data_IF_014231769807
#
_entry.id   IF_014231769807
#
_cell.length_a   1.000
_cell.length_b   1.000
_cell.length_c   1.000
_cell.angle_alpha   90.00
_cell.angle_beta   90.00
_cell.angle_gamma   90.00
#
_symmetry.space_group_name_H-M   'P 1'
#
loop_
_entity.id
_entity.type
_entity.pdbx_description
1 polymer ?
#
# COMPACT_ATOMS: atom_id res chain seq x y z
N UNK A 1 -22.51 0.10 0.56
CA UNK A 1 -21.32 -0.62 1.68
C UNK A 1 -20.95 -1.76 0.79
N UNK A 2 -21.21 -2.76 0.81
CA UNK A 2 -20.32 -4.45 0.37
C UNK A 2 -20.02 -3.90 -1.53
N UNK A 3 -20.66 -3.53 -1.87
CA UNK A 3 -20.17 -3.04 -3.51
C UNK A 3 -18.71 -1.71 -3.30
N UNK A 4 -18.66 -0.96 -2.03
CA UNK A 4 -17.57 -0.54 -1.99
C UNK A 4 -16.70 -1.24 -1.33
N UNK A 5 -16.78 -1.81 0.03
CA UNK A 5 -15.98 -3.29 0.16
C UNK A 5 -15.25 -3.78 -1.25
N UNK A 6 -15.94 -4.34 -2.16
CA UNK A 6 -15.33 -5.51 -3.12
C UNK A 6 -14.43 -4.43 -4.05
N UNK A 7 -15.30 -2.97 -4.58
CA UNK A 7 -14.27 -2.04 -5.29
C UNK A 7 -12.99 -2.04 -4.68
N UNK A 8 -12.67 -1.39 -2.99
CA UNK A 8 -11.77 -1.30 -2.66
C UNK A 8 -10.55 -3.10 -2.55
N UNK A 9 -10.83 -3.77 -2.09
CA UNK A 9 -10.26 -5.02 -2.27
C UNK A 9 -10.15 -5.83 -3.53
N UNK A 10 -11.10 -5.28 -4.58
CA UNK A 10 -10.63 -5.53 -6.09
C UNK A 10 -9.73 -5.29 -7.16
N UNK A 11 -9.08 -3.82 -6.41
CA UNK A 11 -8.37 -3.00 -6.95
C UNK A 11 -7.55 -2.86 -6.41
N UNK A 12 -6.14 -3.92 -5.86
CA UNK A 12 -5.14 -3.61 -5.83
C UNK A 12 -3.84 -2.53 -6.31
N UNK A 13 -3.14 -2.34 -5.18
CA UNK A 13 -2.06 -1.12 -5.68
C UNK A 13 -0.93 -1.96 -6.52
N UNK A 14 0.07 -1.26 -7.90
CA UNK A 14 0.71 -1.73 -8.34
C UNK A 14 2.71 -2.16 -7.79
N UNK A 15 3.16 -3.00 -7.85
CA UNK A 15 3.90 -3.26 -7.23
C UNK A 15 5.28 -2.39 -7.95
N UNK A 16 5.90 -1.48 -7.37
CA UNK A 16 6.88 -0.52 -7.55
C UNK A 16 8.07 -0.81 -6.76
N UNK A 17 9.31 -0.93 -7.58
CA UNK A 17 10.57 -1.27 -7.43
C UNK A 17 12.00 -0.20 -7.77
N UNK A 18 11.86 0.44 -6.87
CA UNK A 18 12.80 1.89 -7.29
C UNK A 18 13.97 1.84 -6.24
N UNK A 19 14.88 2.39 -6.71
CA UNK A 19 16.51 2.24 -6.32
C UNK A 19 16.58 2.77 -4.68
N UNK A 20 14.99 3.65 -4.30
CA UNK A 20 15.13 3.86 -3.05
C UNK A 20 14.48 3.08 -2.01
N UNK A 21 13.95 2.03 -2.13
CA UNK A 21 13.21 0.59 -1.91
C UNK A 21 14.49 -0.26 -1.46
N UNK A 22 14.81 -0.49 -0.35
CA UNK A 22 15.37 -1.46 0.94
C UNK A 22 15.55 -2.63 0.07
N UNK A 23 14.58 -3.44 -0.31
CA UNK A 23 14.18 -4.50 -0.97
C UNK A 23 15.22 -4.89 -1.98
N UNK A 24 15.69 -3.47 -2.54
CA UNK A 24 16.35 -3.55 -3.86
C UNK A 24 17.72 -3.66 -3.15
N UNK A 25 18.29 -3.25 -2.21
CA UNK A 25 19.52 -3.22 -1.55
C UNK A 25 20.08 -4.75 -0.85
N UNK A 26 19.01 -5.47 -0.50
CA UNK A 26 18.85 -6.39 -0.71
C UNK A 26 18.95 -7.59 -1.22
N UNK A 27 17.96 -7.45 -2.51
CA UNK A 27 18.29 -8.36 -3.34
C UNK A 27 20.05 -8.06 -3.93
N UNK A 28 20.70 -7.03 -4.17
CA UNK A 28 21.45 -6.89 -4.60
C UNK A 28 22.56 -7.72 -4.12
N UNK A 29 22.75 -7.99 -2.56
CA UNK A 29 23.45 -8.49 -1.61
C UNK A 29 23.22 -9.89 -2.02
N UNK A 30 21.86 -10.23 -2.00
CA UNK A 30 21.85 -11.80 -2.58
C UNK A 30 22.10 -12.47 -3.61
N UNK A 31 22.21 -11.69 -4.86
CA UNK A 31 22.54 -11.82 -5.79
C UNK A 31 23.98 -11.99 -6.35
N UNK A 32 24.58 -11.25 -5.59
CA UNK A 32 26.14 -11.03 -4.99
C UNK A 32 26.57 -12.07 -4.96
N UNK A 33 26.08 -12.63 -3.72
CA UNK A 33 27.10 -13.57 -2.76
C UNK A 33 26.25 -15.03 -2.58
N UNK A 34 25.34 -14.96 -3.16
CA UNK A 34 24.13 -16.14 -2.67
C UNK A 34 24.83 -17.18 -4.24
N UNK A 35 25.21 -18.32 -3.69
CA UNK A 35 25.52 -19.68 -4.72
C UNK A 35 24.20 -20.43 -5.49
N UNK A 36 22.94 -20.15 -4.79
CA UNK A 36 22.21 -20.99 -5.11
C UNK A 36 20.94 -20.12 -5.50
N UNK A 37 21.33 -18.60 -5.99
CA UNK A 37 19.72 -17.85 -6.80
C UNK A 37 19.92 -18.21 -8.12
N UNK A 38 18.58 -18.33 -8.53
CA UNK A 38 18.47 -18.89 -10.18
C UNK A 38 19.55 -18.05 -10.98
N UNK A 39 20.01 -18.04 -12.08
CA UNK A 39 21.57 -17.44 -13.04
C UNK A 39 20.53 -16.17 -13.65
N UNK A 40 18.90 -16.40 -14.31
CA UNK A 40 18.24 -15.34 -14.80
C UNK A 40 18.06 -14.14 -13.84
N UNK A 41 17.15 -14.66 -12.49
CA UNK A 41 16.67 -13.82 -11.97
C UNK A 41 17.71 -12.77 -11.25
N UNK A 42 19.17 -13.54 -11.24
CA UNK A 42 20.53 -12.79 -10.67
C UNK A 42 21.12 -11.74 -11.47
N UNK A 43 21.11 -12.19 -12.96
CA UNK A 43 20.85 -11.24 -14.19
C UNK A 43 20.34 -10.16 -13.79
N UNK A 44 19.35 -10.06 -13.66
CA UNK A 44 18.29 -9.07 -13.71
C UNK A 44 17.93 -8.18 -12.08
N UNK A 45 18.46 -8.72 -11.25
CA UNK A 45 18.68 -8.25 -9.66
C UNK A 45 19.72 -7.15 -9.81
N UNK A 46 20.88 -7.79 -10.60
CA UNK A 46 22.45 -7.26 -10.66
C UNK A 46 22.09 -5.24 -11.63
N UNK A 47 21.11 -5.71 -12.20
CA UNK A 47 20.80 -4.43 -13.63
C UNK A 47 19.81 -3.65 -13.29
N UNK A 48 18.67 -4.09 -11.99
CA UNK A 48 17.58 -3.52 -11.73
C UNK A 48 17.57 -2.34 -11.31
N UNK A 49 18.71 -1.79 -11.24
CA UNK A 49 18.92 0.10 -10.70
C UNK A 49 18.70 0.94 -11.94
N UNK A 50 19.21 0.01 -13.04
CA UNK A 50 19.79 1.48 -14.50
C UNK A 50 18.86 0.25 -15.29
N UNK A 51 18.48 -0.82 -15.60
CA UNK A 51 18.00 -1.28 -16.54
C UNK A 51 16.06 -2.07 -16.57
N UNK A 52 15.34 -0.93 -16.67
CA UNK A 52 14.04 -0.72 -16.88
C UNK A 52 13.43 -2.34 -16.92
N UNK A 53 13.62 -3.18 -18.27
CA UNK A 53 13.58 -4.13 -18.55
C UNK A 53 13.47 -4.91 -17.30
N UNK A 54 15.26 -5.30 -16.92
CA UNK A 54 15.54 -5.96 -15.65
C UNK A 54 14.99 -6.11 -14.54
N UNK A 55 14.47 -4.63 -14.05
CA UNK A 55 13.62 -3.88 -13.42
C UNK A 55 11.91 -4.82 -13.38
N UNK A 56 11.44 -4.69 -14.44
CA UNK A 56 10.35 -5.09 -14.66
C UNK A 56 10.39 -6.74 -14.35
N UNK A 57 11.45 -7.68 -14.83
CA UNK A 57 11.02 -8.48 -14.64
C UNK A 57 11.61 -9.10 -12.78
N UNK A 58 11.90 -8.26 -12.04
CA UNK A 58 12.42 -8.58 -10.91
C UNK A 58 10.90 -8.70 -10.05
N UNK A 59 10.23 -7.42 -10.49
CA UNK A 59 8.69 -6.61 -10.07
C UNK A 59 7.78 -7.90 -10.23
N UNK A 60 7.71 -8.53 -11.00
CA UNK A 60 6.97 -10.10 -11.58
C UNK A 60 7.70 -10.80 -11.12
N UNK A 61 8.78 -11.11 -10.64
CA UNK A 61 9.67 -12.59 -10.09
C UNK A 61 9.08 -12.37 -7.89
N UNK A 62 8.81 -11.03 -7.61
CA UNK A 62 8.90 -10.68 -6.64
C UNK A 62 6.98 -10.93 -6.34
N UNK A 63 6.28 -10.29 -7.50
CA UNK A 63 5.27 -10.96 -7.29
C UNK A 63 4.28 -12.16 -8.00
N UNK A 64 4.83 -13.13 -8.10
CA UNK A 64 4.20 -13.98 -7.75
C UNK A 64 4.45 -14.86 -6.35
N UNK A 65 4.95 -14.20 -5.26
CA UNK A 65 4.81 -14.92 -4.07
C UNK A 65 4.16 -13.99 -2.75
N UNK A 66 3.12 -14.07 -2.39
CA UNK A 66 2.43 -12.97 -1.48
C UNK A 66 3.20 -12.14 -0.09
N UNK A 67 4.28 -12.50 0.10
CA UNK A 67 5.64 -12.34 1.07
C UNK A 67 6.13 -11.49 0.64
N UNK A 68 6.69 -11.68 -0.92
CA UNK A 68 7.87 -11.02 -1.31
C UNK A 68 7.15 -9.81 -2.11
N UNK A 69 5.52 -9.79 -2.60
CA UNK A 69 4.60 -8.97 -3.06
C UNK A 69 4.57 -7.46 -2.82
N UNK A 70 4.23 -7.92 -1.49
CA UNK A 70 3.94 -6.44 -0.77
C UNK A 70 4.79 -6.05 0.18
N UNK A 71 6.55 -6.71 0.23
CA UNK A 71 7.78 -5.78 0.11
C UNK A 71 7.81 -4.68 -1.05
N UNK A 72 7.03 -4.54 -2.12
CA UNK A 72 7.13 -3.71 -3.15
C UNK A 72 5.60 -2.96 -3.44
N UNK A 73 4.60 -3.20 -2.47
CA UNK A 73 3.68 -3.01 -3.41
C UNK A 73 2.71 -2.28 -1.90
N UNK A 74 1.59 -1.20 -1.57
CA UNK A 74 1.06 -1.32 -0.82
C UNK A 74 -0.01 -2.12 -0.86
N UNK A 75 -0.16 -2.20 0.65
CA UNK A 75 -1.35 -3.51 0.91
C UNK A 75 -2.43 -2.72 1.57
N UNK A 76 -3.77 -2.69 1.20
CA UNK A 76 -4.83 -2.56 2.24
C UNK A 76 -5.58 -3.79 2.29
N UNK A 77 -6.87 -3.87 3.76
CA UNK A 77 -7.17 -4.36 3.87
C UNK A 77 -9.04 -3.85 4.73
N UNK A 78 -9.54 -4.79 4.26
CA UNK A 78 -10.63 -4.45 5.54
C UNK A 78 -10.91 -4.61 6.75
N UNK A 79 -10.34 -4.26 8.23
CA UNK A 79 -10.60 -4.87 9.03
C UNK A 79 -11.37 -4.65 10.18
N UNK A 80 -12.65 -3.72 10.14
CA UNK A 80 -13.41 -3.68 10.85
C UNK A 80 -14.45 -3.49 9.94
N UNK A 81 -16.07 -4.04 10.08
CA UNK A 81 -17.19 -3.59 9.28
C UNK A 81 -18.18 -3.93 10.25
N UNK A 82 -18.77 -2.75 10.75
CA UNK A 82 -20.03 -2.49 11.95
C UNK A 82 -21.10 -1.80 10.84
N UNK A 83 -22.80 -2.60 11.40
CA UNK A 83 -24.08 -2.07 10.86
C UNK A 83 -24.82 -2.53 11.13
N UNK A 84 -26.10 -1.54 11.37
CA UNK A 84 -27.37 -2.08 12.01
C UNK A 84 -26.95 -2.36 13.49
N UNK A 85 -28.61 -2.24 14.39
CA UNK A 85 -28.07 -2.90 15.77
C UNK A 85 -29.40 -4.00 16.07
N UNK A 86 -30.80 -3.84 15.24
CA UNK A 86 -31.13 -5.02 15.10
C UNK A 86 -31.48 -5.98 14.14
N UNK A 87 -31.51 -7.58 14.23
CA UNK A 87 -31.71 -7.95 12.83
C UNK A 87 -32.92 -8.08 11.75
N UNK A 88 -33.84 -7.21 12.92
CA UNK A 88 -35.21 -7.39 11.96
C UNK A 88 -35.61 -5.65 11.81
N UNK A 89 -34.40 -5.08 11.78
CA UNK A 89 -34.48 -3.56 11.15
C UNK A 89 -32.99 -3.02 10.03
N UNK A 90 -33.54 -2.33 9.58
CA UNK A 90 -32.26 -1.82 8.05
C UNK A 90 -31.60 -0.86 9.08
N UNK A 91 -30.48 -1.00 8.94
CA UNK A 91 -29.34 -0.57 8.87
C UNK A 91 -29.24 1.26 8.71
N UNK A 92 -29.39 2.14 9.88
CA UNK A 92 -28.98 2.93 9.37
C UNK A 92 -27.79 3.76 9.01
N UNK A 93 -26.97 3.17 9.51
CA UNK A 93 -25.76 3.99 9.12
C UNK A 93 -24.37 1.71 9.23
N UNK A 94 -23.64 2.13 8.64
CA UNK A 94 -22.51 1.15 8.62
C UNK A 94 -21.03 1.93 8.48
N UNK A 95 -20.19 1.36 9.22
CA UNK A 95 -18.81 1.53 9.17
C UNK A 95 -17.98 0.56 8.74
N UNK A 96 -16.56 0.97 7.77
CA UNK A 96 -15.91 0.10 7.79
C UNK A 96 -14.72 0.84 7.85
N UNK A 97 -13.15 -0.14 8.64
CA UNK A 97 -12.06 0.62 8.58
C UNK A 97 -11.27 -0.20 8.10
N UNK A 98 -10.76 0.62 6.95
CA UNK A 98 -9.31 0.24 5.77
C UNK A 98 -8.07 0.77 6.30
N UNK A 99 -7.87 -0.67 6.90
CA UNK A 99 -5.96 -0.49 7.04
C UNK A 99 -4.86 -0.08 5.69
N UNK A 100 -3.82 0.14 5.55
CA UNK A 100 -3.06 0.43 4.82
C UNK A 100 -1.71 0.69 5.24
N UNK A 101 -0.95 -0.14 4.54
CA UNK A 101 0.92 -0.31 4.92
C UNK A 101 1.71 0.32 3.40
N UNK A 102 1.81 1.56 3.40
CA UNK A 102 1.61 2.08 2.31
C UNK A 102 3.64 2.02 1.97
N UNK A 103 3.41 1.59 0.43
CA UNK A 103 4.87 1.37 -0.15
C UNK A 103 5.80 1.83 0.41
N UNK A 104 7.20 1.95 0.19
CA UNK A 104 7.99 3.38 0.18
C UNK A 104 8.01 4.28 -1.29
N UNK A 105 7.29 4.19 -1.77
CA UNK A 105 7.49 4.78 -3.44
C UNK A 105 6.13 5.37 -3.44
N UNK A 106 4.83 5.36 -2.22
CA UNK A 106 4.14 5.67 -2.43
C UNK A 106 3.51 6.65 -1.34
N UNK A 107 2.77 7.28 -1.09
CA UNK A 107 2.29 8.47 0.13
C UNK A 107 0.82 8.11 0.21
N UNK A 108 0.34 8.71 1.19
CA UNK A 108 -0.60 8.90 2.00
C UNK A 108 -1.77 9.56 0.93
N UNK A 109 -1.17 10.69 0.55
CA UNK A 109 -2.20 10.95 -0.42
C UNK A 109 -2.92 10.06 -1.58
N UNK A 110 -1.48 9.21 -2.25
CA UNK A 110 -1.78 8.20 -2.99
C UNK A 110 -3.02 7.62 -2.77
N UNK A 111 -2.88 6.55 -1.15
CA UNK A 111 -3.94 6.37 -0.84
C UNK A 111 -5.00 6.71 -0.48
N UNK A 112 -5.21 7.60 0.08
CA UNK A 112 -6.59 8.51 0.15
C UNK A 112 -7.02 8.86 -1.21
N UNK A 113 -6.79 9.31 -2.22
CA UNK A 113 -7.04 9.74 -3.75
C UNK A 113 -7.63 8.67 -4.31
N UNK A 114 -7.04 7.54 -4.20
CA UNK A 114 -7.37 5.77 -4.95
C UNK A 114 -8.67 5.53 -3.86
N UNK A 115 -8.52 5.68 -2.95
CA UNK A 115 -10.29 5.09 -1.95
C UNK A 115 -11.05 6.27 -1.90
N UNK A 116 -10.68 7.75 -2.18
CA UNK A 116 -11.63 8.37 -2.60
C UNK A 116 -12.40 7.99 -3.87
N UNK A 117 -11.47 8.00 -4.91
CA UNK A 117 -11.89 7.80 -6.32
C UNK A 117 -12.89 6.48 -6.31
N UNK A 118 -12.43 5.34 -5.35
CA UNK A 118 -13.66 4.43 -5.03
C UNK A 118 -15.01 4.61 -4.92
N UNK A 119 -15.14 5.74 -3.77
CA UNK A 119 -16.50 6.01 -3.17
C UNK A 119 -17.04 6.81 -4.16
N UNK A 120 -16.04 7.79 -4.91
CA UNK A 120 -17.11 8.55 -5.84
C UNK A 120 -17.75 8.15 -6.92
N UNK A 121 -16.96 6.54 -7.20
CA UNK A 121 -17.63 5.68 -8.42
C UNK A 121 -19.07 5.27 -7.15
N UNK A 122 -19.16 5.17 -6.44
CA UNK A 122 -20.33 4.48 -5.66
C UNK A 122 -21.35 5.53 -5.46
N UNK A 123 -20.80 7.03 -4.99
CA UNK A 123 -21.82 8.18 -5.09
C UNK A 123 -22.88 8.44 -6.23
N UNK A 124 -22.02 8.53 -7.44
CA UNK A 124 -22.39 8.38 -9.10
C UNK A 124 -23.47 7.20 -8.87
N UNK A 125 -23.39 5.99 -8.40
CA UNK A 125 -24.11 4.75 -9.05
C UNK A 125 -25.18 5.16 -7.88
N UNK A 126 -25.32 5.29 -7.20
CA UNK A 126 -26.51 5.36 -6.06
C UNK A 126 -26.72 6.87 -5.29
N UNK A 127 -26.47 7.72 -5.91
CA UNK A 127 -27.18 9.16 -5.77
C UNK A 127 -26.68 9.39 -4.15
N UNK A 128 -25.63 9.22 -3.83
CA UNK A 128 -24.67 9.61 -2.30
C UNK A 128 -24.31 10.95 -2.60
N UNK A 129 -24.17 11.52 -1.31
CA UNK A 129 -23.16 12.47 -0.97
C UNK A 129 -21.37 12.22 -0.86
N UNK A 130 -20.54 12.73 -0.65
CA UNK A 130 -19.07 12.73 0.01
C UNK A 130 -18.65 14.13 0.68
N UNK A 131 -18.47 13.88 2.22
CA UNK A 131 -17.70 14.36 2.88
C UNK A 131 -16.31 14.06 3.40
N UNK A 132 -15.30 14.26 2.84
CA UNK A 132 -13.97 14.01 3.29
C UNK A 132 -13.37 15.30 4.27
N UNK A 133 -12.70 14.34 5.10
CA UNK A 133 -12.23 15.17 6.51
C UNK A 133 -13.26 16.53 7.09
N UNK A 134 -14.84 16.57 6.53
CA UNK A 134 -15.26 17.83 7.09
C UNK A 134 -15.51 18.64 5.53
N UNK A 135 -15.05 18.26 4.80
CA UNK A 135 -14.71 19.35 3.28
C UNK A 135 -16.15 18.47 2.32
N UNK A 136 -17.25 19.09 1.89
CA UNK A 136 -18.20 18.71 1.06
C UNK A 136 -17.06 18.31 -0.17
N UNK A 137 -17.53 17.12 -0.52
CA UNK A 137 -16.94 16.99 -2.41
C UNK A 137 -17.56 16.44 -3.11
N UNK A 138 -18.98 15.94 -2.63
CA UNK A 138 -20.74 15.95 -3.31
C UNK A 138 -21.26 16.50 -2.17
N UNK A 139 -22.34 17.28 -2.30
CA UNK A 139 -23.54 17.40 -1.68
C UNK A 139 -24.18 16.71 -0.93
N UNK A 140 -24.63 16.23 0.14
CA UNK A 140 -25.36 15.01 0.78
C UNK A 140 -26.67 15.10 0.30
N UNK A 141 -27.47 13.79 -0.13
CA UNK A 141 -28.57 13.88 -0.71
C UNK A 141 -29.38 13.39 0.04
N UNK A 142 -30.85 13.15 -0.30
CA UNK A 142 -31.45 12.47 0.35
C UNK A 142 -31.74 10.73 0.81
N UNK A 143 -30.77 10.29 -0.28
CA UNK A 143 -30.05 9.16 0.07
C UNK A 143 -28.75 8.76 1.14
N UNK A 144 -28.76 9.77 1.06
CA UNK A 144 -27.19 9.62 2.41
C UNK A 144 -26.18 10.17 1.87
N UNK A 145 -25.01 9.71 2.31
CA UNK A 145 -23.75 10.39 2.56
C UNK A 145 -22.64 9.42 2.86
N UNK A 146 -21.66 8.97 2.34
CA UNK A 146 -19.87 8.97 3.00
C UNK A 146 -18.99 9.87 3.55
N UNK A 147 -19.06 9.45 4.67
CA UNK A 147 -17.96 10.36 5.90
C UNK A 147 -16.73 9.65 5.61
N UNK A 148 -15.68 10.06 4.77
CA UNK A 148 -14.48 9.36 4.81
C UNK A 148 -13.47 10.00 5.27
N UNK A 149 -12.89 9.73 6.61
CA UNK A 149 -11.47 10.52 7.80
C UNK A 149 -10.69 9.81 7.41
N UNK A 150 -9.51 10.23 7.71
CA UNK A 150 -8.18 9.51 8.10
C UNK A 150 -7.87 9.78 9.81
N UNK A 151 -8.13 8.51 9.53
CA UNK A 151 -7.46 8.14 11.25
C UNK A 151 -5.46 7.56 11.07
N UNK A 152 -4.74 8.21 11.87
CA UNK A 152 -3.42 8.17 12.48
C UNK A 152 -2.70 8.11 11.01
N UNK A 153 -2.59 9.05 10.44
CA UNK A 153 -2.24 9.56 9.07
C UNK A 153 -0.29 9.51 9.37
N UNK A 154 0.34 8.48 8.63
CA UNK A 154 1.24 8.71 8.58
C UNK A 154 2.17 8.17 7.41
N UNK A 155 2.94 8.98 7.13
CA UNK A 155 3.96 8.89 5.61
C UNK A 155 4.52 7.67 5.97
N UNK A 156 5.16 6.76 4.68
CA UNK A 156 5.97 6.11 4.76
C UNK A 156 7.62 6.34 5.82
N UNK A 157 8.20 5.41 6.87
CA UNK A 157 9.32 5.83 7.48
C UNK A 157 10.74 6.57 6.24
N UNK A 158 10.96 7.09 6.59
CA UNK A 158 12.15 7.65 5.60
C UNK A 158 13.60 6.39 5.76
N UNK A 159 14.14 6.26 4.47
CA UNK A 159 15.65 4.96 4.19
C UNK A 159 16.19 5.51 5.77
N UNK A 160 16.48 4.52 6.36
CA UNK A 160 17.73 4.55 7.11
C UNK A 160 18.94 4.55 6.55
N UNK A 161 20.22 5.15 7.10
CA UNK A 161 21.29 5.36 6.09
C UNK A 161 22.15 4.38 6.42
N UNK A 162 22.78 3.58 5.26
CA UNK A 162 23.83 2.24 5.40
C UNK A 162 24.91 2.71 5.32
N UNK A 163 25.72 3.88 6.36
CA UNK A 163 26.92 4.30 6.57
C UNK A 163 26.77 5.62 7.34
N UNK A 164 27.63 6.12 7.97
CA UNK A 164 27.72 7.39 8.81
C UNK A 164 27.96 6.59 10.41
N UNK A 165 28.16 7.41 11.41
CA UNK A 165 28.32 7.24 12.72
C UNK A 165 27.54 6.23 13.10
N UNK A 166 26.45 6.42 13.04
CA UNK A 166 25.33 5.45 14.17
C UNK A 166 25.99 3.96 13.53
N UNK A 167 26.10 3.57 11.99
CA UNK A 167 26.38 2.45 11.83
C UNK A 167 28.09 1.93 11.88
N UNK A 168 29.03 3.07 11.92
CA UNK A 168 30.10 2.95 12.80
C UNK A 168 29.89 1.77 14.43
N UNK A 169 29.24 2.92 15.15
CA UNK A 169 29.40 2.30 16.52
C UNK A 169 28.46 1.14 16.71
N UNK A 170 27.07 0.96 16.11
CA UNK A 170 26.70 -0.45 15.14
C UNK A 170 27.74 -1.77 15.45
N UNK A 171 28.67 -1.63 14.57
CA UNK A 171 29.64 -2.56 13.83
C UNK A 171 30.78 -2.64 14.83
N UNK A 172 30.87 -1.39 15.57
CA UNK A 172 32.39 -1.73 16.34
C UNK A 172 31.65 -2.19 17.67
N UNK A 173 30.64 -2.22 18.21
CA UNK A 173 30.03 -2.74 18.92
C UNK A 173 29.66 -4.15 19.05
N UNK A 174 29.32 -4.68 17.44
CA UNK A 174 29.39 -6.42 17.46
C UNK A 174 31.09 -6.96 17.25
N UNK A 175 32.05 -6.19 17.38
CA UNK A 175 33.09 -6.59 17.24
C UNK A 175 34.11 -6.94 18.27
N UNK A 176 33.11 -7.33 19.88
CA UNK A 176 33.47 -7.14 21.03
C UNK A 176 32.42 -8.53 21.56
#
# INVERSE_FOLDING_TARGET
MAQLINKIEERDFSPILTNMNPVLGQLYCVAEHSPTIDKSIKHDILKAQIDANANQNVVEYLSKDKETKFLITTSQAIDVIEGGVKSNALPEHVSIVVNSRIAVEETVDTVVNKIKGDILDITKKFDLGLVVDGEEVVPPTTNGYFNYSLVEKLEPAPISPINGESWNVFGGSLRY
#
